data_IF_035196410947
#
_entry.id   IF_035196410947
#
_cell.length_a   1.000
_cell.length_b   1.000
_cell.length_c   1.000
_cell.angle_alpha   90.00
_cell.angle_beta   90.00
_cell.angle_gamma   90.00
#
_symmetry.space_group_name_H-M   'P 1'
#
loop_
_entity.id
_entity.type
_entity.pdbx_description
1 polymer ?
#
# COMPACT_ATOMS: atom_id res chain seq x y z
N UNK A 1 -68.65 7.14 22.22
CA UNK A 1 -67.93 6.37 23.05
C UNK A 1 -66.60 5.62 22.28
N UNK A 2 -65.27 5.90 22.72
CA UNK A 2 -64.01 4.87 22.42
C UNK A 2 -63.21 5.28 20.88
N UNK A 3 -62.54 5.93 20.90
CA UNK A 3 -61.26 5.43 20.58
C UNK A 3 -60.96 4.82 18.73
N UNK A 4 -59.88 5.39 17.96
CA UNK A 4 -58.63 5.48 17.98
C UNK A 4 -58.04 6.30 17.40
N UNK A 5 -57.42 7.41 17.80
CA UNK A 5 -56.22 8.62 17.18
C UNK A 5 -54.96 7.89 17.25
N UNK A 6 -54.33 6.86 15.76
CA UNK A 6 -53.40 6.34 15.48
C UNK A 6 -51.97 7.18 15.63
N UNK A 7 -51.50 7.40 16.59
CA UNK A 7 -50.37 8.30 16.58
C UNK A 7 -48.95 7.51 16.05
N UNK A 8 -48.59 7.92 14.43
CA UNK A 8 -47.54 7.38 14.02
C UNK A 8 -45.93 8.25 14.82
N UNK A 9 -45.89 7.25 15.62
CA UNK A 9 -44.08 7.42 16.03
C UNK A 9 -43.34 7.24 15.06
N UNK A 10 -43.01 8.03 14.18
CA UNK A 10 -41.85 8.42 13.60
C UNK A 10 -40.55 8.66 14.36
N UNK A 11 -40.15 6.91 14.83
CA UNK A 11 -38.99 7.25 15.62
C UNK A 11 -37.62 7.67 14.42
N UNK A 12 -37.33 8.65 13.95
CA UNK A 12 -35.90 9.19 13.72
C UNK A 12 -34.87 8.26 14.44
N UNK A 13 -34.55 7.63 13.86
CA UNK A 13 -33.15 6.84 14.28
C UNK A 13 -32.22 8.31 13.51
N UNK A 14 -32.02 8.76 14.52
CA UNK A 14 -30.31 9.42 14.66
C UNK A 14 -29.54 8.39 13.96
N UNK A 15 -29.02 7.58 12.63
CA UNK A 15 -28.28 7.37 12.48
C UNK A 15 -27.04 8.32 12.55
N UNK A 16 -25.92 8.36 13.26
CA UNK A 16 -25.18 9.07 13.47
C UNK A 16 -24.49 9.47 11.53
N UNK A 17 -24.07 10.88 11.41
CA UNK A 17 -24.01 10.84 9.96
C UNK A 17 -22.87 10.27 10.20
N UNK A 18 -23.10 9.40 9.05
CA UNK A 18 -21.65 8.34 8.21
C UNK A 18 -20.55 9.66 7.72
N UNK A 19 -20.52 10.33 8.85
CA UNK A 19 -18.65 10.65 8.56
C UNK A 19 -17.89 9.69 7.45
N UNK A 20 -18.15 9.84 6.07
CA UNK A 20 -17.89 9.11 5.21
C UNK A 20 -16.47 9.63 5.28
N UNK A 21 -15.59 8.90 5.71
CA UNK A 21 -14.27 9.16 6.61
C UNK A 21 -13.34 9.86 5.17
N UNK A 22 -12.18 10.68 5.88
CA UNK A 22 -11.59 11.41 4.85
C UNK A 22 -10.32 10.44 3.67
N UNK A 23 -10.84 9.24 3.52
CA UNK A 23 -10.04 8.12 3.18
C UNK A 23 -10.00 7.81 1.31
N UNK A 24 -10.52 9.05 1.03
CA UNK A 24 -10.62 9.01 -0.81
C UNK A 24 -9.23 9.95 -1.22
N UNK A 25 -8.28 9.07 -1.41
CA UNK A 25 -7.46 9.61 -2.56
C UNK A 25 -7.80 8.85 -3.76
N UNK A 26 -8.61 8.55 -4.32
CA UNK A 26 -8.87 8.21 -5.41
C UNK A 26 -8.45 8.96 -6.51
N UNK A 27 -6.83 8.31 -7.42
CA UNK A 27 -6.47 8.92 -8.53
C UNK A 27 -7.63 8.35 -9.44
N UNK A 28 -7.78 8.98 -10.04
CA UNK A 28 -9.16 8.91 -11.43
C UNK A 28 -8.30 8.06 -12.48
N UNK A 29 -8.86 6.73 -12.36
CA UNK A 29 -9.02 5.54 -13.32
C UNK A 29 -9.43 5.72 -14.39
N UNK A 30 -9.14 5.83 -15.77
CA UNK A 30 -9.89 5.81 -16.94
C UNK A 30 -10.28 4.12 -16.92
N UNK A 31 -11.53 4.13 -17.48
CA UNK A 31 -12.39 2.74 -18.37
C UNK A 31 -10.85 1.72 -19.04
N UNK A 32 -10.01 2.76 -19.38
CA UNK A 32 -9.12 1.85 -20.27
C UNK A 32 -8.13 1.06 -19.10
N UNK A 33 -7.55 1.95 -18.33
CA UNK A 33 -6.82 1.78 -17.22
C UNK A 33 -7.01 0.67 -16.28
N UNK A 34 -8.42 0.86 -16.08
CA UNK A 34 -9.44 0.02 -15.14
C UNK A 34 -9.26 -1.36 -15.67
N UNK A 35 -9.64 -1.84 -17.13
CA UNK A 35 -9.45 -3.12 -17.87
C UNK A 35 -8.39 -3.41 -17.76
N UNK A 36 -7.06 -2.70 -17.66
CA UNK A 36 -5.58 -3.52 -17.85
C UNK A 36 -5.28 -4.33 -16.41
N UNK A 37 -5.66 -3.40 -15.16
CA UNK A 37 -5.77 -3.69 -14.12
C UNK A 37 -6.22 -4.82 -13.93
N UNK A 38 -7.55 -5.28 -14.24
CA UNK A 38 -8.35 -6.10 -14.41
C UNK A 38 -7.97 -7.66 -14.64
N UNK A 39 -7.25 -7.32 -15.96
CA UNK A 39 -6.63 -8.27 -16.10
C UNK A 39 -5.40 -8.69 -16.07
N UNK A 40 -4.46 -7.75 -14.95
CA UNK A 40 -3.31 -8.21 -14.80
C UNK A 40 -3.85 -8.89 -13.60
N UNK A 41 -4.56 -8.17 -12.26
CA UNK A 41 -4.44 -8.57 -11.43
C UNK A 41 -5.85 -10.47 -11.32
N UNK A 42 -6.41 -11.14 -12.52
CA UNK A 42 -6.66 -12.25 -12.91
C UNK A 42 -5.91 -13.24 -13.32
N UNK A 43 -5.01 -12.49 -14.32
CA UNK A 43 -3.29 -13.32 -14.34
C UNK A 43 -2.87 -13.57 -13.40
N UNK A 44 -2.50 -12.82 -12.54
CA UNK A 44 -1.97 -12.91 -11.18
C UNK A 44 -2.59 -14.04 -10.29
N UNK A 45 -3.70 -14.23 -10.50
CA UNK A 45 -4.53 -14.94 -9.77
C UNK A 45 -4.69 -16.42 -10.18
N UNK A 46 -4.70 -16.56 -11.63
CA UNK A 46 -5.18 -17.75 -12.55
C UNK A 46 -3.49 -18.65 -12.58
N UNK A 47 -2.28 -17.67 -11.86
CA UNK A 47 -1.23 -18.18 -11.68
C UNK A 47 -0.85 -18.19 -10.44
N UNK A 48 -1.70 -18.12 -9.37
CA UNK A 48 -1.26 -18.40 -7.93
C UNK A 48 -0.35 -17.39 -7.46
N UNK A 49 0.16 -16.14 -8.14
CA UNK A 49 0.68 -15.33 -7.87
C UNK A 49 0.20 -14.24 -6.80
N UNK A 50 -1.07 -13.73 -7.00
CA UNK A 50 -2.11 -13.13 -6.46
C UNK A 50 -3.31 -14.30 -5.60
N UNK A 51 -3.02 -14.44 -4.59
CA UNK A 51 -4.31 -15.04 -3.30
C UNK A 51 -5.46 -14.22 -3.51
N UNK A 52 -6.95 -15.20 -3.23
CA UNK A 52 -7.91 -14.13 -3.31
C UNK A 52 -7.99 -12.93 -2.07
N UNK A 53 -7.47 -13.32 -0.46
CA UNK A 53 -7.97 -12.81 0.51
C UNK A 53 -6.13 -11.88 0.48
N UNK A 54 -5.45 -12.25 0.06
CA UNK A 54 -4.33 -11.33 0.49
C UNK A 54 -3.32 -10.71 -0.56
N UNK A 55 -2.69 -9.76 -0.84
CA UNK A 55 -1.97 -9.23 -1.28
C UNK A 55 -2.50 -7.78 -1.79
N UNK A 56 -1.15 -6.70 -2.08
CA UNK A 56 -1.28 -5.91 -2.83
C UNK A 56 -1.18 -5.69 -3.82
N UNK A 57 -1.77 -4.72 -5.19
CA UNK A 57 -0.60 -4.53 -6.22
C UNK A 57 0.03 -2.85 -6.32
N UNK A 58 1.22 -3.30 -6.26
CA UNK A 58 2.12 -1.36 -6.48
C UNK A 58 2.29 -1.05 -7.84
N UNK A 59 1.27 0.05 -7.78
CA UNK A 59 1.38 0.55 -9.49
C UNK A 59 2.44 1.95 -9.30
N UNK A 60 3.72 1.71 -10.29
CA UNK A 60 4.32 2.83 -10.36
C UNK A 60 4.38 3.76 -11.35
N UNK A 61 4.39 4.70 -11.30
CA UNK A 61 3.82 5.77 -12.33
C UNK A 61 5.37 6.63 -12.89
N UNK A 62 5.72 6.15 -14.35
CA UNK A 62 6.68 6.81 -14.88
C UNK A 62 6.26 7.52 -15.87
N UNK A 63 7.04 8.74 -16.45
CA UNK A 63 6.91 9.10 -17.95
C UNK A 63 8.19 8.56 -18.51
N UNK A 64 8.37 8.24 -19.72
CA UNK A 64 9.19 7.75 -20.61
C UNK A 64 9.80 8.58 -21.17
N UNK A 65 11.28 9.02 -22.00
CA UNK A 65 11.96 9.91 -22.67
C UNK A 65 11.01 10.68 -23.51
N UNK A 66 10.27 9.56 -24.32
CA UNK A 66 9.08 10.05 -25.10
C UNK A 66 7.52 11.11 -24.40
N UNK A 67 7.66 11.25 -23.76
CA UNK A 67 6.33 11.85 -22.85
C UNK A 67 5.81 10.99 -22.93
N UNK A 68 5.56 9.41 -22.86
CA UNK A 68 4.60 8.57 -22.50
C UNK A 68 4.28 7.90 -21.39
N UNK A 69 3.22 7.48 -20.62
CA UNK A 69 3.14 6.97 -19.51
C UNK A 69 2.98 5.76 -19.77
N UNK A 70 4.24 5.08 -18.68
CA UNK A 70 4.41 3.83 -18.47
C UNK A 70 4.13 3.41 -16.98
N UNK A 71 3.28 2.19 -16.60
CA UNK A 71 3.44 1.62 -15.44
C UNK A 71 4.51 0.53 -15.37
N UNK A 72 5.24 0.71 -14.05
CA UNK A 72 4.98 -0.84 -13.85
C UNK A 72 4.87 -1.38 -12.34
N UNK A 73 4.09 -2.28 -12.40
CA UNK A 73 3.02 -2.66 -11.84
C UNK A 73 3.29 -4.55 -10.85
N UNK A 74 3.33 -4.72 -9.60
CA UNK A 74 4.28 -5.55 -9.20
C UNK A 74 2.79 -5.92 -7.93
N UNK A 75 2.60 -7.25 -7.50
CA UNK A 75 2.31 -7.61 -6.37
C UNK A 75 3.03 -7.49 -5.49
N UNK A 76 2.41 -7.24 -4.60
CA UNK A 76 3.23 -7.40 -2.89
C UNK A 76 2.31 -7.69 -2.09
N UNK A 77 3.00 -8.67 -0.48
CA UNK A 77 2.86 -9.23 0.53
C UNK A 77 2.85 -8.62 1.58
N UNK A 78 3.73 -7.48 1.35
CA UNK A 78 4.57 -6.76 2.43
C UNK A 78 4.08 -5.14 3.26
N UNK A 79 4.04 -4.70 4.13
CA UNK A 79 4.12 -3.38 3.75
C UNK A 79 5.16 -2.18 3.26
N UNK A 80 5.67 -2.55 2.64
CA UNK A 80 6.50 -1.84 2.42
C UNK A 80 6.41 -0.34 1.88
N UNK A 81 4.93 -0.06 1.40
CA UNK A 81 4.69 1.40 1.65
C UNK A 81 4.73 2.18 3.12
N UNK A 82 5.00 1.55 4.33
CA UNK A 82 4.97 2.42 5.18
C UNK A 82 6.66 2.68 5.75
N UNK A 83 7.19 2.42 5.16
CA UNK A 83 8.79 2.38 5.31
C UNK A 83 9.52 3.35 4.38
N UNK A 84 9.12 3.64 3.59
CA UNK A 84 10.39 4.28 2.35
C UNK A 84 9.78 5.32 1.34
N UNK A 85 8.50 4.88 0.78
CA UNK A 85 7.66 5.94 0.36
C UNK A 85 6.70 5.62 0.21
N UNK A 86 5.59 6.59 0.74
CA UNK A 86 4.85 6.54 0.73
C UNK A 86 3.80 6.52 -0.29
N UNK A 87 2.65 5.72 -0.88
CA UNK A 87 1.92 5.79 -2.35
C UNK A 87 1.36 7.51 -2.18
N UNK A 88 1.64 7.74 -3.29
CA UNK A 88 0.77 9.44 -3.95
C UNK A 88 -0.94 9.11 -3.84
N UNK A 89 -1.35 8.00 -3.78
CA UNK A 89 -3.13 7.53 -3.11
C UNK A 89 -3.31 6.23 -3.72
N UNK A 90 -4.52 5.94 -3.61
CA UNK A 90 -4.83 4.62 -3.55
C UNK A 90 -6.17 4.06 -4.02
N UNK A 91 -6.28 3.04 -5.02
CA UNK A 91 -7.76 2.78 -5.43
C UNK A 91 -8.17 1.38 -4.81
N UNK A 92 -9.45 0.86 -5.62
CA UNK A 92 -9.52 -1.26 -5.01
C UNK A 92 -10.40 -1.03 -6.42
N UNK A 93 -9.68 -2.00 -7.54
CA UNK A 93 -9.76 -3.36 -8.29
C UNK A 93 -10.26 -4.29 -7.77
N UNK A 94 -11.25 -4.98 -8.36
CA UNK A 94 -12.02 -6.34 -7.81
C UNK A 94 -11.34 -6.78 -6.24
N UNK A 95 -11.73 -5.68 -5.43
CA UNK A 95 -11.66 -6.05 -4.27
C UNK A 95 -9.97 -6.08 -3.76
N UNK A 96 -8.98 -5.94 -4.44
CA UNK A 96 -7.72 -5.66 -4.37
C UNK A 96 -7.39 -4.19 -4.48
N UNK A 97 -6.41 -3.52 -2.72
CA UNK A 97 -6.01 -2.43 -2.76
C UNK A 97 -4.80 -1.94 -4.10
N UNK A 98 -5.06 -1.26 -4.59
CA UNK A 98 -3.56 -0.45 -5.75
C UNK A 98 -3.57 0.68 -4.94
N UNK A 99 -1.86 0.24 -5.06
CA UNK A 99 -1.07 1.83 -4.27
C UNK A 99 -0.42 2.43 -5.15
N UNK A 100 -0.52 3.39 -5.68
CA UNK A 100 0.09 4.41 -6.70
C UNK A 100 1.62 5.03 -5.90
N UNK A 101 2.46 5.15 -6.52
CA UNK A 101 4.05 5.35 -6.28
C UNK A 101 4.25 6.17 -7.69
N UNK A 102 4.87 7.62 -7.31
CA UNK A 102 5.78 8.02 -7.84
C UNK A 102 6.97 7.31 -8.26
N UNK A 103 7.75 7.26 -9.43
CA UNK A 103 9.09 6.23 -9.47
C UNK A 103 10.34 7.71 -9.08
N UNK A 104 10.00 8.66 -9.51
CA UNK A 104 10.76 9.83 -9.26
C UNK A 104 11.26 10.51 -7.69
N UNK A 105 12.29 9.47 -7.14
CA UNK A 105 12.57 9.67 -6.06
C UNK A 105 12.92 11.27 -5.75
N UNK A 106 12.45 12.12 -5.32
CA UNK A 106 12.36 13.40 -4.46
C UNK A 106 12.98 13.30 -3.01
N UNK A 107 14.40 13.69 -3.06
CA UNK A 107 14.49 13.73 -1.76
C UNK A 107 14.13 14.31 -0.58
N UNK A 108 12.98 14.40 -0.94
CA UNK A 108 12.02 15.31 0.19
C UNK A 108 10.76 14.62 -0.14
N UNK A 109 10.23 13.33 -0.51
CA UNK A 109 9.07 13.19 -0.56
C UNK A 109 8.11 12.77 0.94
N UNK A 110 7.17 13.39 0.99
CA UNK A 110 6.22 14.28 1.88
C UNK A 110 6.10 12.66 2.84
N UNK A 111 5.95 12.68 4.38
CA UNK A 111 5.59 11.40 4.84
C UNK A 111 4.05 11.86 5.54
N UNK A 112 3.37 10.31 5.17
CA UNK A 112 2.54 10.46 5.40
C UNK A 112 1.56 11.02 6.25
N UNK A 113 0.67 12.21 6.86
CA UNK A 113 0.18 12.32 8.27
C UNK A 113 -0.40 10.87 8.75
N UNK A 114 -0.62 11.43 10.30
CA UNK A 114 -1.26 10.32 11.30
C UNK A 114 -2.96 9.63 10.67
N UNK A 115 -3.11 10.73 10.19
CA UNK A 115 -4.73 10.59 9.25
C UNK A 115 -4.54 9.92 7.63
N UNK A 116 -4.17 9.88 7.28
CA UNK A 116 -3.59 9.09 5.91
C UNK A 116 -2.63 7.28 6.38
N UNK A 117 -1.68 7.94 6.97
CA UNK A 117 -1.59 6.50 7.53
C UNK A 117 -2.59 5.65 8.06
N UNK A 118 -3.50 5.82 8.98
CA UNK A 118 -4.40 5.36 9.37
C UNK A 118 -5.50 5.03 8.21
N UNK A 119 -5.58 5.64 7.68
CA UNK A 119 -6.49 5.61 6.39
C UNK A 119 -6.15 4.59 5.23
N UNK A 120 -4.77 4.52 5.43
CA UNK A 120 -3.78 3.50 4.34
C UNK A 120 -4.00 2.18 5.11
N UNK A 121 -3.89 1.86 6.56
CA UNK A 121 -3.98 0.86 6.99
C UNK A 121 -5.40 0.27 7.03
N UNK A 122 -6.20 1.05 6.84
CA UNK A 122 -7.94 0.36 6.77
C UNK A 122 -7.89 0.12 5.51
N UNK A 123 -7.46 0.31 4.46
CA UNK A 123 -7.46 0.33 2.91
C UNK A 123 -6.44 -1.13 2.44
N UNK A 124 -5.42 -1.47 3.24
CA UNK A 124 -4.48 -2.39 2.61
C UNK A 124 -5.06 -3.55 4.38
N UNK A 125 -5.77 -2.98 5.18
CA UNK A 125 -5.96 -4.36 6.38
C UNK A 125 -5.29 -5.11 6.57
N UNK A 126 -5.97 -6.17 6.64
CA UNK A 126 -4.58 -7.49 7.10
C UNK A 126 -3.80 -8.05 5.95
N UNK A 127 -4.24 -7.42 4.36
CA UNK A 127 -3.70 -8.28 3.19
C UNK A 127 -2.26 -8.42 2.96
N UNK A 128 -1.37 -7.70 4.12
CA UNK A 128 -0.30 -7.88 4.19
C UNK A 128 0.47 -8.25 5.27
N UNK A 129 1.59 -8.94 5.27
CA UNK A 129 2.66 -9.55 6.29
C UNK A 129 3.24 -8.19 6.90
N UNK A 130 2.66 -7.50 8.06
CA UNK A 130 2.87 -6.58 8.87
C UNK A 130 4.89 -6.61 8.80
N UNK A 131 5.53 -6.52 9.14
CA UNK A 131 7.34 -6.74 8.93
C UNK A 131 7.17 -6.54 10.92
N UNK A 132 7.69 -7.21 11.58
CA UNK A 132 8.39 -7.00 12.82
C UNK A 132 8.52 -6.04 13.27
N UNK A 133 8.36 -4.71 13.94
CA UNK A 133 9.26 -3.89 14.07
C UNK A 133 10.96 -3.59 14.48
N UNK A 134 12.00 -3.41 13.79
CA UNK A 134 13.24 -4.01 13.77
C UNK A 134 13.67 -4.11 15.04
N UNK A 135 14.67 -5.02 15.45
CA UNK A 135 15.32 -5.34 16.66
C UNK A 135 15.76 -3.86 17.43
N UNK A 136 15.14 -3.67 18.32
CA UNK A 136 16.10 -2.22 19.13
C UNK A 136 16.93 -2.77 19.50
N UNK A 137 18.34 -1.65 19.21
CA UNK A 137 19.85 -1.57 19.14
C UNK A 137 20.34 -2.47 20.72
N UNK A 138 21.04 -3.61 21.03
CA UNK A 138 21.49 -3.50 22.27
C UNK A 138 22.63 -3.66 22.68
N UNK A 139 23.10 -3.41 23.67
CA UNK A 139 24.37 -3.14 24.04
C UNK A 139 25.26 -4.71 23.52
N UNK A 140 26.54 -4.07 22.93
CA UNK A 140 27.23 -5.46 22.42
C UNK A 140 28.00 -5.68 23.70
N UNK A 141 27.69 -6.76 24.47
CA UNK A 141 28.46 -7.23 25.98
C UNK A 141 30.12 -7.74 25.64
N UNK A 142 30.70 -7.59 26.36
CA UNK A 142 31.94 -8.51 26.71
C UNK A 142 32.34 -9.62 27.25
N UNK A 143 33.36 -10.64 26.60
CA UNK A 143 33.29 -12.07 27.38
C UNK A 143 32.95 -12.26 28.92
N UNK A 144 32.52 -11.47 29.80
CA UNK A 144 31.56 -11.29 30.84
C UNK A 144 30.35 -10.66 31.15
N UNK A 145 30.02 -10.25 29.86
CA UNK A 145 28.61 -10.19 29.46
C UNK A 145 28.29 -8.33 30.20
N UNK A 146 29.20 -7.85 30.28
CA UNK A 146 29.05 -6.63 30.48
C UNK A 146 29.19 -5.32 28.90
N UNK A 147 28.43 -4.52 29.28
CA UNK A 147 28.28 -3.55 27.96
C UNK A 147 29.96 -3.24 27.50
N UNK A 148 30.48 -3.02 26.16
CA UNK A 148 31.55 -2.78 26.11
C UNK A 148 30.82 -0.92 25.64
N UNK A 149 31.79 -0.54 26.01
CA UNK A 149 31.42 1.58 25.68
C UNK A 149 32.78 1.80 24.66
N UNK A 150 32.43 2.67 23.83
CA UNK A 150 33.35 3.71 22.71
C UNK A 150 33.81 4.53 24.19
N UNK A 151 35.37 5.35 23.47
CA UNK A 151 35.76 6.42 24.16
C UNK A 151 34.91 7.40 24.87
N UNK A 152 34.02 7.64 24.39
CA UNK A 152 33.15 8.57 24.87
C UNK A 152 32.26 8.20 26.06
N UNK A 153 32.25 7.26 26.66
CA UNK A 153 31.39 6.32 27.38
C UNK A 153 29.93 5.86 27.25
N UNK A 154 29.76 6.08 25.45
CA UNK A 154 28.29 5.47 25.14
C UNK A 154 28.62 3.90 25.13
N UNK A 155 27.66 3.06 25.30
CA UNK A 155 27.62 1.78 25.03
C UNK A 155 27.69 1.50 23.45
N UNK A 156 28.40 0.55 23.30
CA UNK A 156 28.60 0.60 21.42
C UNK A 156 27.34 -0.82 21.67
N UNK A 157 26.01 -0.55 20.77
CA UNK A 157 25.24 -1.07 20.02
C UNK A 157 25.32 -2.04 19.07
N UNK A 158 24.63 -2.72 18.96
CA UNK A 158 24.09 -3.53 17.28
C UNK A 158 24.02 -2.88 16.78
N UNK A 159 24.38 -3.40 15.65
CA UNK A 159 23.13 -2.82 14.51
C UNK A 159 21.80 -3.69 14.26
N UNK A 160 20.83 -3.25 14.53
CA UNK A 160 19.46 -3.97 13.95
C UNK A 160 19.30 -4.29 13.07
N UNK A 161 20.05 -5.00 12.10
CA UNK A 161 19.35 -5.03 10.77
C UNK A 161 18.83 -6.36 10.76
N UNK A 162 17.80 -5.55 10.00
CA UNK A 162 16.54 -6.98 9.85
C UNK A 162 16.84 -7.22 8.34
N UNK A 163 17.60 -8.30 7.84
CA UNK A 163 17.53 -8.56 6.26
C UNK A 163 16.04 -9.18 6.06
N UNK A 164 14.91 -8.72 5.56
CA UNK A 164 13.89 -9.37 4.94
C UNK A 164 14.08 -9.62 3.52
N UNK A 165 14.53 -11.34 3.05
CA UNK A 165 14.37 -11.64 1.85
C UNK A 165 12.78 -10.89 0.66
N UNK A 166 13.77 -10.85 -0.10
CA UNK A 166 12.34 -10.35 -1.49
C UNK A 166 11.43 -11.29 -1.22
N UNK A 167 10.03 -11.23 -1.30
CA UNK A 167 9.24 -12.20 -2.28
C UNK A 167 9.11 -12.17 -3.26
N UNK A 168 9.29 -12.94 -4.03
CA UNK A 168 9.07 -13.08 -5.77
C UNK A 168 7.55 -12.71 -6.31
N UNK A 169 7.99 -11.77 -6.79
CA UNK A 169 6.30 -11.25 -7.72
C UNK A 169 6.54 -10.98 -8.88
N UNK A 170 5.70 -11.16 -9.71
CA UNK A 170 6.18 -11.30 -11.24
C UNK A 170 5.22 -9.78 -12.01
N UNK A 171 6.69 -9.30 -12.05
CA UNK A 171 6.02 -7.85 -12.34
C UNK A 171 5.87 -7.77 -13.72
N UNK A 172 5.30 -6.31 -13.85
CA UNK A 172 4.51 -6.37 -15.10
C UNK A 172 5.21 -4.87 -15.83
N UNK A 173 5.86 -4.12 -16.93
CA UNK A 173 5.95 -3.06 -17.55
C UNK A 173 4.48 -2.94 -18.30
N UNK A 174 4.30 -1.73 -18.72
CA UNK A 174 2.74 -1.47 -19.54
C UNK A 174 2.82 -0.04 -19.99
N UNK A 175 3.07 -0.10 -20.82
CA UNK A 175 3.29 1.16 -22.06
C UNK A 175 1.94 1.31 -22.43
N UNK A 176 1.50 2.91 -22.12
CA UNK A 176 0.69 3.84 -23.24
C UNK A 176 1.22 4.78 -23.74
N UNK A 177 0.47 3.88 -24.97
CA UNK A 177 1.46 5.19 -26.38
C UNK A 177 0.43 5.76 -26.83
N UNK A 178 0.95 6.83 -27.87
CA UNK A 178 -0.04 8.06 -28.11
C UNK A 178 -0.87 8.01 -29.32
N UNK A 179 -1.38 6.64 -29.60
CA UNK A 179 -1.79 6.15 -30.54
C UNK A 179 -3.08 5.56 -30.07
N UNK A 180 -3.31 5.46 -28.66
CA UNK A 180 -3.66 4.60 -27.76
C UNK A 180 -3.65 3.32 -27.41
N UNK A 181 -2.48 2.79 -28.12
CA UNK A 181 -2.90 1.21 -28.16
C UNK A 181 -1.90 0.95 -26.63
N UNK A 182 -1.93 -0.35 -26.20
CA UNK A 182 -0.88 -0.87 -25.12
C UNK A 182 0.35 -1.46 -25.08
N UNK A 183 1.63 -1.43 -24.71
CA UNK A 183 2.76 -2.77 -24.97
C UNK A 183 2.84 -3.23 -23.42
N UNK A 184 2.80 -4.35 -23.08
CA UNK A 184 2.81 -4.99 -22.04
C UNK A 184 4.10 -5.83 -21.87
N UNK A 185 4.97 -6.20 -20.99
CA UNK A 185 6.39 -6.60 -20.81
C UNK A 185 6.12 -7.31 -19.64
N UNK A 186 6.18 -9.00 -19.25
CA UNK A 186 5.69 -9.11 -17.94
C UNK A 186 7.22 -9.91 -18.08
N UNK A 187 8.06 -9.66 -16.58
CA UNK A 187 9.53 -10.33 -16.34
C UNK A 187 8.74 -11.26 -14.69
N UNK A 188 9.06 -12.21 -15.40
CA UNK A 188 8.85 -13.52 -14.22
C UNK A 188 10.43 -13.97 -13.86
#
# INVERSE_FOLDING_TARGET
MLRLALTVLIAVILAPPLLAQPCEQLINISRKERKVLKEYIRFCESKGFLKADTGIIMLHLRIDPLGQTEWYIGVSYKDYYTERKPPIGWSTVLGKPILWYNDLFLPNDPKLTNEEQTCLAQVVGTRVNKRPPPPQPRPILDIHGQPMFYKNGQPMMTSGRTIYGGGSGVDMHIIFKKDGSVSKLISV
#
